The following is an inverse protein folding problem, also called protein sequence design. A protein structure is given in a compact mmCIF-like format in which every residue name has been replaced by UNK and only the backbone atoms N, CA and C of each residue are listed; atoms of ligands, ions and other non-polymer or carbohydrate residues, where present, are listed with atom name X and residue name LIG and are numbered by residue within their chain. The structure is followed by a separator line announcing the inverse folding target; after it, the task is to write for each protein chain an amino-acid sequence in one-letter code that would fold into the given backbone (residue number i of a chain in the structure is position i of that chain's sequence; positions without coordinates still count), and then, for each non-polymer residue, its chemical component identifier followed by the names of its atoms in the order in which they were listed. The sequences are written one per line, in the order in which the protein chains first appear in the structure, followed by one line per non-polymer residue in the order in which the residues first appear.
data_IF_327526231322
#
_entry.id   IF_327526231322
#
_cell.length_a   1.000
_cell.length_b   1.000
_cell.length_c   1.000
_cell.angle_alpha   90.00
_cell.angle_beta   90.00
_cell.angle_gamma   90.00
#
_symmetry.space_group_name_H-M   'P 1'
#
loop_
_entity.id
_entity.type
_entity.pdbx_description
1 polymer ?
#
# COMPACT_ATOMS: atom_id res chain seq x y z
N UNK A 1 -12.30 23.17 15.94
CA UNK A 1 -11.45 23.41 14.67
C UNK A 1 -10.69 22.47 14.56
N UNK A 2 -9.38 22.04 15.45
CA UNK A 2 -8.40 21.27 15.74
C UNK A 2 -8.77 19.68 14.72
N UNK A 3 -9.89 19.18 15.36
CA UNK A 3 -10.52 17.99 15.04
C UNK A 3 -10.84 17.89 13.43
N UNK A 4 -11.56 19.07 13.15
CA UNK A 4 -11.50 19.35 11.25
C UNK A 4 -10.53 19.26 10.99
N UNK A 5 -9.02 20.28 11.14
CA UNK A 5 -8.05 20.13 10.60
C UNK A 5 -7.09 18.98 10.47
N UNK A 6 -7.50 18.37 11.50
CA UNK A 6 -7.04 16.41 11.66
C UNK A 6 -7.46 15.78 10.78
N UNK A 7 -8.69 15.58 10.45
CA UNK A 7 -9.31 14.93 9.14
C UNK A 7 -9.33 15.64 8.10
N UNK A 8 -9.02 16.54 7.88
CA UNK A 8 -8.36 17.05 6.45
C UNK A 8 -6.71 16.58 6.59
N UNK A 9 -6.09 16.88 6.83
CA UNK A 9 -5.09 16.81 7.15
C UNK A 9 -4.73 14.68 6.84
N UNK A 10 -5.60 13.99 7.08
CA UNK A 10 -5.31 12.26 7.59
C UNK A 10 -5.90 12.53 6.06
N UNK A 11 -7.06 12.84 5.46
CA UNK A 11 -7.67 12.91 4.35
C UNK A 11 -6.57 12.81 3.41
N UNK A 12 -5.86 14.01 3.45
CA UNK A 12 -4.74 14.10 2.35
C UNK A 12 -3.80 13.62 2.33
N UNK A 13 -3.37 13.14 3.87
CA UNK A 13 -2.34 11.84 3.98
C UNK A 13 -2.33 10.70 3.31
N UNK A 14 -4.25 10.01 3.28
CA UNK A 14 -4.45 9.18 2.93
C UNK A 14 -4.24 9.11 0.97
N UNK A 15 -5.05 10.21 1.05
CA UNK A 15 -5.23 10.54 -0.85
C UNK A 15 -3.72 10.27 -1.14
N UNK A 16 -3.00 11.04 -1.13
CA UNK A 16 -1.32 11.25 -1.45
C UNK A 16 -0.36 10.12 -1.16
N UNK A 17 -0.80 8.93 -0.04
CA UNK A 17 0.10 7.80 0.06
C UNK A 17 -0.47 6.46 -0.48
N UNK A 18 -1.66 6.62 -0.64
CA UNK A 18 -2.62 5.41 -1.57
C UNK A 18 -3.01 5.76 -2.58
N UNK A 19 -3.47 4.77 -3.40
CA UNK A 19 -4.18 5.19 -4.56
C UNK A 19 -5.85 5.63 -5.02
N UNK A 20 -5.74 6.08 -3.32
CA UNK A 20 -7.28 6.75 -3.43
C UNK A 20 -7.19 7.54 -4.14
N UNK A 21 -6.15 8.41 -4.67
CA UNK A 21 -6.75 9.67 -5.99
C UNK A 21 -7.16 9.11 -7.10
N UNK A 22 -6.91 7.30 -7.19
CA UNK A 22 -7.38 7.05 -8.23
C UNK A 22 -9.05 7.37 -8.80
N UNK A 23 -9.81 7.60 -7.39
CA UNK A 23 -10.92 8.07 -7.66
C UNK A 23 -11.88 9.26 -8.19
N UNK A 24 -10.59 10.18 -7.73
CA UNK A 24 -11.11 11.16 -8.80
C UNK A 24 -11.04 11.20 -10.01
N UNK A 25 -10.79 10.05 -10.81
CA UNK A 25 -10.95 9.59 -12.32
C UNK A 25 -12.34 9.03 -12.81
N UNK A 26 -13.15 8.69 -11.56
CA UNK A 26 -14.80 8.45 -11.71
C UNK A 26 -15.53 8.99 -12.73
N UNK A 27 -15.41 10.63 -12.89
CA UNK A 27 -15.81 11.34 -13.56
C UNK A 27 -15.24 10.77 -15.55
N UNK A 28 -14.34 10.70 -15.87
CA UNK A 28 -13.54 10.03 -16.73
C UNK A 28 -14.28 8.57 -17.27
N UNK A 29 -14.16 7.42 -16.05
CA UNK A 29 -14.95 6.25 -16.15
C UNK A 29 -16.36 6.47 -16.76
N UNK A 30 -17.25 7.43 -16.22
CA UNK A 30 -18.34 7.32 -16.61
C UNK A 30 -18.69 8.27 -18.63
N UNK A 31 -17.73 9.17 -18.27
CA UNK A 31 -18.03 9.83 -19.47
C UNK A 31 -17.86 8.87 -20.55
N UNK A 32 -16.92 8.21 -19.99
CA UNK A 32 -16.26 7.15 -21.34
C UNK A 32 -16.90 6.23 -21.47
N UNK A 33 -17.72 5.67 -20.58
CA UNK A 33 -19.07 4.57 -20.11
C UNK A 33 -20.46 4.60 -21.27
N UNK A 34 -20.38 6.51 -21.12
CA UNK A 34 -21.51 6.94 -21.85
C UNK A 34 -21.00 6.97 -23.15
N UNK A 35 -20.15 7.30 -23.81
CA UNK A 35 -19.70 6.58 -25.19
C UNK A 35 -20.18 5.44 -25.83
N UNK A 36 -19.70 4.57 -25.00
CA UNK A 36 -19.82 3.41 -25.34
C UNK A 36 -21.25 2.99 -25.55
N UNK A 37 -22.69 3.37 -24.02
CA UNK A 37 -23.57 3.50 -24.18
C UNK A 37 -24.49 4.03 -25.54
N UNK A 38 -23.61 5.42 -25.99
CA UNK A 38 -24.31 5.59 -27.30
C UNK A 38 -23.97 4.84 -28.36
N UNK A 39 -22.84 4.97 -28.60
CA UNK A 39 -22.35 3.47 -29.73
C UNK A 39 -22.88 2.07 -29.59
N UNK A 40 -22.93 1.49 -28.31
CA UNK A 40 -24.08 0.27 -28.51
C UNK A 40 -24.97 0.56 -26.98
N UNK A 41 -26.21 0.84 -27.39
CA UNK A 41 -27.13 0.62 -26.64
C UNK A 41 -27.23 -0.63 -25.33
N UNK A 42 -26.91 -1.86 -25.71
CA UNK A 42 -27.08 -3.39 -25.38
C UNK A 42 -25.68 -2.93 -23.88
N UNK A 43 -24.88 -2.04 -24.22
CA UNK A 43 -23.46 -2.10 -23.49
C UNK A 43 -24.17 -1.94 -21.64
N UNK A 44 -23.61 -2.81 -21.26
CA UNK A 44 -23.99 -3.03 -19.63
C UNK A 44 -22.52 -2.75 -18.59
N UNK A 45 -23.11 -1.88 -17.66
CA UNK A 45 -21.46 -1.30 -17.30
C UNK A 45 -20.30 -2.44 -16.62
N UNK A 46 -21.05 -3.76 -16.52
CA UNK A 46 -20.37 -5.08 -16.06
C UNK A 46 -19.43 -5.32 -17.36
N UNK A 47 -20.33 -4.98 -18.41
CA UNK A 47 -19.24 -5.72 -19.87
C UNK A 47 -18.02 -4.30 -20.01
N UNK A 48 -18.12 -3.26 -19.60
CA UNK A 48 -17.43 -2.05 -20.34
C UNK A 48 -16.69 -2.40 -19.15
N UNK A 49 -16.70 -2.23 -18.20
CA UNK A 49 -15.76 -3.02 -17.03
C UNK A 49 -14.76 -3.76 -17.73
N UNK A 50 -15.44 -5.54 -17.78
CA UNK A 50 -15.15 -6.38 -18.30
C UNK A 50 -13.56 -6.10 -19.27
N UNK A 51 -14.23 -5.25 -20.73
CA UNK A 51 -13.28 -5.00 -21.68
C UNK A 51 -11.79 -4.11 -21.10
N UNK A 52 -12.25 -3.14 -20.68
CA UNK A 52 -11.51 -2.62 -20.13
C UNK A 52 -10.06 -2.65 -18.83
N UNK A 53 -10.88 -3.25 -17.74
CA UNK A 53 -10.35 -4.05 -16.71
C UNK A 53 -9.41 -5.73 -16.93
N UNK A 54 -10.37 -6.60 -17.46
CA UNK A 54 -9.65 -7.81 -17.76
C UNK A 54 -9.11 -8.30 -18.88
N UNK A 55 -9.12 -7.87 -20.01
CA UNK A 55 -8.93 -7.83 -21.42
C UNK A 55 -8.28 -6.59 -21.72
N UNK A 56 -7.40 -5.63 -21.84
CA UNK A 56 -7.89 -4.66 -21.97
C UNK A 56 -7.14 -4.33 -23.67
N UNK A 57 -7.13 -4.11 -24.55
CA UNK A 57 -7.13 -4.27 -25.88
C UNK A 57 -6.79 -2.52 -26.16
N UNK A 58 -5.23 -2.74 -26.87
CA UNK A 58 -4.80 -1.52 -26.79
C UNK A 58 -5.78 -0.96 -29.39
N UNK A 59 -6.57 -0.16 -28.92
CA UNK A 59 -7.23 -0.31 -30.00
C UNK A 59 -7.67 1.35 -29.97
N UNK A 60 -7.93 2.71 -31.23
CA UNK A 60 -8.06 3.58 -31.15
C UNK A 60 -8.70 4.04 -29.38
N UNK A 61 -9.01 3.55 -28.57
CA UNK A 61 -9.72 4.05 -27.86
C UNK A 61 -8.09 4.01 -26.27
N UNK A 62 -7.07 3.71 -26.48
CA UNK A 62 -6.33 3.19 -25.81
C UNK A 62 -5.95 4.55 -24.79
N UNK A 63 -5.79 5.98 -25.28
CA UNK A 63 -5.29 6.62 -24.89
C UNK A 63 -6.75 7.57 -23.88
N UNK A 64 -8.05 6.87 -24.25
CA UNK A 64 -8.65 7.38 -22.65
C UNK A 64 -8.70 6.38 -21.89
N UNK A 65 -8.24 4.63 -22.39
CA UNK A 65 -8.40 3.99 -21.41
C UNK A 65 -7.58 4.24 -20.40
N UNK A 66 -6.26 4.53 -21.13
CA UNK A 66 -5.20 5.05 -19.87
C UNK A 66 -5.44 5.94 -18.53
N UNK A 67 -6.84 6.35 -18.68
CA UNK A 67 -7.04 7.45 -18.24
C UNK A 67 -7.91 7.02 -16.74
N UNK A 68 -8.87 5.99 -17.34
CA UNK A 68 -9.66 5.42 -16.32
C UNK A 68 -8.56 5.11 -14.71
N UNK A 69 -9.40 5.14 -14.12
CA UNK A 69 -8.97 4.77 -12.23
C UNK A 69 -8.60 3.55 -12.36
N UNK A 70 -7.45 3.32 -11.97
CA UNK A 70 -6.91 2.14 -11.38
C UNK A 70 -6.40 1.31 -12.94
N UNK A 71 -6.52 1.85 -13.38
CA UNK A 71 -5.21 0.96 -15.38
C UNK A 71 -3.99 1.58 -14.68
N UNK A 72 -3.39 2.95 -14.52
CA UNK A 72 -2.17 2.99 -14.42
C UNK A 72 -1.67 3.88 -12.74
N UNK A 73 -1.21 3.37 -12.46
CA UNK A 73 -0.49 3.42 -10.95
C UNK A 73 0.33 3.98 -10.75
N UNK A 74 0.96 5.42 -10.55
CA UNK A 74 1.74 6.11 -9.88
C UNK A 74 2.50 5.71 -8.44
N UNK A 75 3.83 6.03 -8.55
CA UNK A 75 4.04 5.55 -7.05
C UNK A 75 3.37 6.87 -6.43
N UNK A 76 3.48 5.88 -5.33
CA UNK A 76 3.12 6.49 -4.36
C UNK A 76 4.26 7.14 -3.15
N UNK A 77 3.52 8.20 -2.24
CA UNK A 77 4.81 9.18 -1.71
C UNK A 77 5.39 8.42 -0.64
N UNK A 78 6.65 7.99 -0.88
CA UNK A 78 7.53 7.62 -0.24
C UNK A 78 8.34 8.54 0.49
N UNK A 79 7.90 8.57 2.14
CA UNK A 79 8.54 9.57 3.50
C UNK A 79 10.12 8.33 3.57
N UNK A 80 11.18 8.42 3.57
CA UNK A 80 12.28 7.66 4.53
C UNK A 80 12.77 8.79 5.42
N UNK A 81 12.59 8.66 6.68
CA UNK A 81 13.64 9.63 7.64
C UNK A 81 14.59 8.96 7.98
N UNK A 82 15.83 9.39 7.68
CA UNK A 82 16.72 8.95 8.02
C UNK A 82 17.32 9.67 9.76
N UNK A 83 17.50 9.18 10.67
CA UNK A 83 17.93 9.12 11.47
C UNK A 83 19.71 9.80 11.85
N UNK A 84 19.44 11.24 11.76
CA UNK A 84 21.09 12.06 12.42
C UNK A 84 21.75 11.32 12.75
N UNK A 85 23.50 11.18 12.44
CA UNK A 85 24.33 10.23 13.49
C UNK A 85 24.50 11.19 14.87
N UNK A 86 24.22 12.74 14.82
CA UNK A 86 24.09 13.49 15.91
C UNK A 86 23.14 13.18 17.50
N UNK A 87 21.89 12.54 16.23
CA UNK A 87 20.54 12.02 17.72
C UNK A 87 20.75 11.27 18.89
N UNK A 88 21.19 11.52 19.87
CA UNK A 88 21.46 11.62 21.10
C UNK A 88 20.15 11.37 21.97
N UNK A 89 19.72 10.30 22.41
CA UNK A 89 18.75 10.16 23.34
C UNK A 89 19.51 10.77 24.83
N UNK A 90 19.30 11.64 25.17
CA UNK A 90 19.52 12.92 26.29
C UNK A 90 18.41 12.06 27.86
N UNK A 91 19.51 11.10 28.12
CA UNK A 91 18.84 10.21 29.62
C UNK A 91 18.25 11.59 30.87
N UNK A 92 17.01 11.59 30.67
CA UNK A 92 16.48 12.55 32.15
C UNK A 92 17.42 11.98 32.87
N UNK A 93 18.94 12.62 33.48
CA UNK A 93 19.49 12.63 34.87
C UNK A 93 18.26 12.67 35.69
N UNK A 94 17.98 11.60 36.96
CA UNK A 94 17.09 11.78 37.60
C UNK A 94 15.48 11.45 36.93
N UNK A 95 15.67 10.57 36.29
CA UNK A 95 13.98 9.89 35.79
C UNK A 95 14.33 8.66 37.36
N UNK A 96 13.35 9.37 38.28
CA UNK A 96 13.25 8.01 38.83
C UNK A 96 12.33 6.75 38.50
N UNK A 97 13.43 5.92 37.96
CA UNK A 97 12.54 4.43 37.59
C UNK A 97 11.41 3.89 38.70
N UNK A 98 10.29 4.90 37.97
CA UNK A 98 8.78 3.54 38.51
C UNK A 98 9.54 2.83 38.10
N UNK A 99 9.31 1.40 39.04
CA UNK A 99 9.48 -0.11 38.40
C UNK A 99 7.87 0.43 38.41
N UNK A 100 7.68 0.10 36.50
CA UNK A 100 6.51 0.03 36.07
C UNK A 100 6.20 -1.55 36.01
N UNK A 101 5.28 -1.99 36.73
CA UNK A 101 4.77 -3.45 36.76
C UNK A 101 4.42 -3.91 35.49
N UNK A 102 5.35 -3.89 34.35
CA UNK A 102 5.06 -4.28 33.12
C UNK A 102 4.15 -5.76 33.07
N UNK A 103 2.79 -5.86 33.56
CA UNK A 103 2.26 -7.15 32.32
C UNK A 103 2.96 -7.40 31.66
N UNK A 104 3.29 -8.56 32.00
CA UNK A 104 4.34 -9.53 30.68
C UNK A 104 3.26 -9.26 29.37
N UNK A 105 3.19 -8.29 28.27
CA UNK A 105 2.97 -8.52 27.29
C UNK A 105 3.09 -9.82 26.62
N UNK A 106 1.57 -10.57 26.36
CA UNK A 106 1.84 -11.93 25.55
C UNK A 106 2.64 -11.05 23.94
N UNK A 107 3.72 -11.54 24.54
CA UNK A 107 4.78 -11.41 23.33
C UNK A 107 4.38 -12.98 22.64
N UNK A 108 4.04 -13.06 21.52
CA UNK A 108 4.04 -14.25 20.66
C UNK A 108 5.56 -14.41 20.19
N UNK A 109 5.46 -15.22 20.78
CA UNK A 109 7.04 -16.10 20.68
C UNK A 109 7.88 -15.99 18.95
N UNK A 110 8.21 -15.28 18.43
CA UNK A 110 8.63 -15.26 16.52
C UNK A 110 9.58 -16.46 16.39
N UNK A 111 10.72 -16.47 17.73
CA UNK A 111 11.17 -17.40 17.65
C UNK A 111 10.81 -19.07 16.85
N UNK A 112 9.56 -19.24 17.53
CA UNK A 112 8.78 -20.68 17.39
C UNK A 112 8.48 -20.50 15.79
N UNK A 113 8.04 -19.10 14.69
CA UNK A 113 8.53 -19.37 13.68
C UNK A 113 9.73 -19.74 12.84
N UNK A 114 10.32 -20.01 13.16
CA UNK A 114 12.01 -20.49 12.90
C UNK A 114 12.26 -22.21 13.22
N UNK A 115 11.55 -22.62 14.36
CA UNK A 115 11.60 -23.92 14.50
C UNK A 115 11.56 -25.22 13.16
N UNK A 116 10.71 -24.93 12.79
CA UNK A 116 10.86 -25.72 11.46
C UNK A 116 11.00 -25.80 9.85
N UNK A 117 12.20 -24.98 10.13
CA UNK A 117 12.93 -24.72 9.00
C UNK A 117 14.36 -25.15 8.96
N UNK A 118 15.16 -25.54 10.47
CA UNK A 118 16.55 -25.63 10.55
C UNK A 118 16.73 -27.28 10.60
N UNK A 119 15.99 -27.82 9.47
CA UNK A 119 16.49 -29.08 8.62
C UNK A 119 15.66 -29.20 7.37
N UNK A 120 15.20 -27.92 6.81
CA UNK A 120 15.14 -27.69 5.61
C UNK A 120 16.18 -26.55 4.66
N UNK A 121 16.60 -25.96 5.42
CA UNK A 121 17.74 -25.23 4.79
C UNK A 121 19.04 -26.52 4.45
N UNK A 122 19.23 -25.72 3.11
CA UNK A 122 20.13 -26.81 1.80
C UNK A 122 21.43 -26.35 2.71
N UNK A 123 22.26 -27.21 3.58
CA UNK A 123 23.70 -26.86 3.81
C UNK A 123 24.60 -27.43 2.71
N UNK A 124 25.96 -26.70 2.14
CA UNK A 124 26.35 -27.21 0.97
C UNK A 124 27.46 -28.32 1.55
N UNK A 125 27.70 -29.52 0.81
CA UNK A 125 27.91 -30.77 1.22
C UNK A 125 29.67 -30.30 1.91
N UNK A 126 30.10 -30.97 3.44
CA UNK A 126 30.63 -30.66 3.80
C UNK A 126 31.56 -32.43 3.56
N UNK A 127 32.98 -31.49 2.72
CA UNK A 127 34.12 -32.46 2.69
C UNK A 127 34.50 -32.82 3.60
N UNK A 128 34.81 -34.13 4.13
CA UNK A 128 35.54 -35.02 4.93
C UNK A 128 36.90 -34.99 3.84
N UNK A 129 37.72 -34.52 4.50
CA UNK A 129 39.32 -34.77 3.89
C UNK A 129 39.71 -35.56 5.41
N UNK A 130 39.78 -36.99 5.30
CA UNK A 130 40.66 -37.83 6.17
C UNK A 130 42.37 -37.87 5.43
#
# INVERSE_FOLDING_TARGET
MKKLVSILLLTLYLVSTTEMYQLLKVPELIEHYIEHKELNPEMTLTSFLKTHYDHPVKDGDYGKDQRLPFIIHSAPLALVFTIDKGFSFEKPLESKFILLKVNKIASKDEDSCFIGYLNSVWEPPRFSFS
#
